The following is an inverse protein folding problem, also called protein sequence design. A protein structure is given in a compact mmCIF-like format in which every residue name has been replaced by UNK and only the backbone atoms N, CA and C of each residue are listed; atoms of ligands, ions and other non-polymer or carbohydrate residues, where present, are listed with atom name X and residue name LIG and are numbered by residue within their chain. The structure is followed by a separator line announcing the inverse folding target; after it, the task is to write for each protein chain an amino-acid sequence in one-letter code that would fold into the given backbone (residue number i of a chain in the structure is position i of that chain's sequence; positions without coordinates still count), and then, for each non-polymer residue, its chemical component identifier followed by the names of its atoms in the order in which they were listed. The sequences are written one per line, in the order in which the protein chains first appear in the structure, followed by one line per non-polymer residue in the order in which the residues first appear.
data_IF_181271311419
#
_entry.id   IF_181271311419
#
_cell.length_a   1.000
_cell.length_b   1.000
_cell.length_c   1.000
_cell.angle_alpha   90.00
_cell.angle_beta   90.00
_cell.angle_gamma   90.00
#
_symmetry.space_group_name_H-M   'P 1'
#
loop_
_entity.id
_entity.type
_entity.pdbx_description
1 polymer ?
#
# COMPACT_ATOMS: atom_id res chain seq x y z
N UNK A 1 12.71 20.49 -9.42
CA UNK A 1 13.52 20.73 -8.33
C UNK A 1 15.32 20.78 -8.79
N UNK A 2 15.71 21.58 -8.83
CA UNK A 2 16.86 21.98 -9.21
C UNK A 2 18.09 20.99 -8.60
N UNK A 3 18.60 20.41 -9.42
CA UNK A 3 19.74 19.53 -9.04
C UNK A 3 21.05 20.82 -8.24
N UNK A 4 21.18 20.89 -6.88
CA UNK A 4 22.24 21.34 -6.16
C UNK A 4 23.03 20.55 -5.86
N UNK A 5 24.55 21.16 -6.64
CA UNK A 5 25.58 20.39 -6.13
C UNK A 5 26.16 20.67 -5.02
N UNK A 6 25.99 21.75 -4.22
CA UNK A 6 26.31 22.13 -2.98
C UNK A 6 25.62 21.36 -1.98
N UNK A 7 24.74 20.45 -2.21
CA UNK A 7 24.44 19.41 -0.86
C UNK A 7 25.19 18.20 -0.77
N UNK A 8 25.59 17.91 -2.08
CA UNK A 8 26.50 16.08 -1.88
C UNK A 8 28.26 17.25 -1.44
N UNK A 9 28.35 16.02 -0.23
CA UNK A 9 29.58 16.46 -0.11
C UNK A 9 30.44 15.26 -0.18
N UNK A 10 32.19 14.77 0.26
CA UNK A 10 32.22 13.71 0.42
C UNK A 10 32.05 12.48 -1.01
N UNK A 11 32.12 12.77 -2.24
CA UNK A 11 31.66 12.07 -3.40
C UNK A 11 33.04 10.97 -3.87
N UNK A 12 32.42 9.68 -3.45
CA UNK A 12 34.20 8.73 -3.99
C UNK A 12 33.07 7.71 -4.56
N UNK A 13 34.17 7.27 -5.68
CA UNK A 13 33.70 6.02 -6.68
C UNK A 13 34.19 4.65 -5.39
N UNK A 14 33.20 3.55 -5.69
CA UNK A 14 33.06 2.37 -4.54
C UNK A 14 34.43 1.64 -5.81
N UNK A 15 35.11 1.04 -5.66
CA UNK A 15 36.24 0.75 -6.52
C UNK A 15 35.55 -1.54 -6.80
N UNK A 16 35.52 -1.31 -5.35
CA UNK A 16 35.49 -2.78 -4.99
C UNK A 16 33.99 -3.87 -4.65
N UNK A 17 32.91 -3.21 -5.52
CA UNK A 17 32.09 -3.92 -5.87
C UNK A 17 32.06 -4.96 -6.82
N UNK A 18 31.82 -6.10 -6.64
CA UNK A 18 31.31 -7.42 -7.74
C UNK A 18 29.69 -6.85 -8.42
N UNK A 19 30.10 -5.93 -9.11
CA UNK A 19 28.58 -5.41 -9.79
C UNK A 19 28.79 -5.87 -11.26
N UNK A 20 28.72 -6.71 -11.98
CA UNK A 20 28.64 -7.02 -13.41
C UNK A 20 28.15 -5.82 -14.11
N UNK A 21 28.90 -5.01 -14.24
CA UNK A 21 28.05 -3.51 -15.25
C UNK A 21 28.88 -2.28 -15.24
N UNK A 22 29.25 -2.09 -16.75
CA UNK A 22 29.74 -0.81 -17.20
C UNK A 22 30.21 -0.09 -16.54
N UNK A 23 28.84 0.70 -15.37
CA UNK A 23 28.79 1.15 -14.75
C UNK A 23 29.22 1.46 -13.59
N UNK A 24 29.94 2.40 -13.21
CA UNK A 24 30.66 2.39 -11.35
C UNK A 24 29.92 2.85 -10.30
N UNK A 25 30.03 2.58 -9.31
CA UNK A 25 28.84 3.04 -8.02
C UNK A 25 29.88 3.90 -8.04
N UNK A 26 28.68 5.54 -7.49
CA UNK A 26 29.32 6.48 -6.67
C UNK A 26 28.95 6.77 -5.27
N UNK A 27 29.32 6.59 -4.40
CA UNK A 27 29.40 7.28 -3.06
C UNK A 27 29.06 9.24 -3.01
N UNK A 28 28.23 9.51 -1.82
CA UNK A 28 27.88 10.80 -1.64
C UNK A 28 27.29 10.85 -0.54
N UNK A 29 27.25 11.78 0.80
CA UNK A 29 26.75 12.33 1.83
C UNK A 29 26.45 13.86 1.38
N UNK A 30 24.94 13.43 1.65
CA UNK A 30 23.93 14.58 1.54
C UNK A 30 23.99 15.24 3.08
N UNK A 31 24.29 16.40 3.29
CA UNK A 31 23.79 17.56 3.67
C UNK A 31 22.33 18.39 3.41
N UNK A 32 21.67 17.69 4.24
CA UNK A 32 20.40 18.04 4.07
C UNK A 32 19.58 17.54 5.07
N UNK A 33 18.79 18.36 5.97
CA UNK A 33 18.51 18.55 7.30
C UNK A 33 17.11 17.04 6.88
N UNK A 34 17.01 16.20 7.87
CA UNK A 34 16.17 14.98 7.32
C UNK A 34 14.95 14.98 7.82
N UNK A 35 14.07 15.91 7.17
CA UNK A 35 12.33 16.03 7.24
C UNK A 35 12.10 14.63 7.26
N UNK A 36 12.19 13.53 8.06
CA UNK A 36 11.23 12.54 7.73
C UNK A 36 9.49 13.15 7.63
N UNK A 37 9.26 12.80 6.48
CA UNK A 37 7.77 12.91 5.53
C UNK A 37 7.36 12.06 6.80
N UNK A 38 6.22 12.78 7.58
CA UNK A 38 5.20 11.89 8.27
C UNK A 38 4.48 10.91 7.44
N UNK A 39 4.31 10.01 6.94
CA UNK A 39 3.44 8.90 6.11
C UNK A 39 2.60 9.03 6.82
N UNK A 40 1.68 9.96 6.22
CA UNK A 40 -0.12 10.43 6.31
C UNK A 40 -0.92 8.66 7.20
N UNK A 41 -0.31 7.18 7.24
CA UNK A 41 -0.63 6.41 7.39
C UNK A 41 0.04 5.33 8.83
N UNK A 42 0.91 6.25 9.68
CA UNK A 42 0.88 5.46 10.23
C UNK A 42 -0.39 5.89 11.55
N UNK A 43 -0.83 4.92 12.26
CA UNK A 43 -1.88 4.70 12.62
C UNK A 43 -1.87 5.96 13.91
N UNK A 44 -2.95 6.13 14.90
CA UNK A 44 -2.99 6.96 15.63
C UNK A 44 -1.80 6.62 17.18
N UNK A 45 -1.09 5.14 16.68
CA UNK A 45 0.11 4.75 17.54
C UNK A 45 0.57 6.26 18.18
N UNK A 46 0.29 6.23 19.51
CA UNK A 46 1.09 7.58 20.24
C UNK A 46 2.50 6.63 20.18
N UNK A 47 3.41 7.66 19.60
CA UNK A 47 4.99 6.98 19.28
C UNK A 47 5.69 6.40 20.66
N UNK A 48 6.13 5.03 20.80
CA UNK A 48 6.55 5.17 21.99
C UNK A 48 8.20 5.59 21.70
N UNK A 49 8.63 6.84 22.54
CA UNK A 49 9.69 7.64 22.64
C UNK A 49 10.81 6.14 23.04
N UNK A 50 11.92 6.44 22.17
CA UNK A 50 12.87 5.80 22.44
C UNK A 50 13.80 6.84 23.62
N UNK A 51 13.50 6.13 25.42
CA UNK A 51 14.43 7.05 26.04
C UNK A 51 15.39 6.58 26.57
N UNK A 52 16.50 6.07 25.78
CA UNK A 52 17.67 5.32 25.79
C UNK A 52 17.85 4.57 27.37
N UNK A 53 16.79 3.86 28.15
CA UNK A 53 16.71 3.79 29.24
C UNK A 53 15.87 2.66 29.35
N UNK A 54 16.53 1.46 29.49
CA UNK A 54 15.42 0.13 29.53
C UNK A 54 14.25 -0.35 30.29
N UNK A 55 14.68 -0.05 31.61
CA UNK A 55 13.66 0.34 32.35
C UNK A 55 12.27 1.12 32.52
N UNK A 56 12.51 2.08 31.79
CA UNK A 56 11.88 3.12 31.35
C UNK A 56 11.25 2.32 29.99
N UNK A 57 11.80 1.90 29.21
CA UNK A 57 11.26 1.37 27.89
C UNK A 57 10.09 0.06 28.54
N UNK A 58 10.38 -0.87 29.51
CA UNK A 58 9.83 -2.26 29.82
C UNK A 58 8.57 -1.63 30.41
N UNK A 59 8.86 -0.31 31.31
CA UNK A 59 7.50 -0.22 31.59
C UNK A 59 6.30 1.20 30.69
N UNK A 60 6.88 1.34 29.86
CA UNK A 60 5.84 1.82 28.92
C UNK A 60 5.65 0.69 27.59
N UNK A 61 6.15 -0.36 27.85
CA UNK A 61 5.44 -1.28 27.14
C UNK A 61 4.32 -2.24 28.34
N UNK A 62 4.71 -2.75 29.16
CA UNK A 62 3.77 -3.36 29.94
C UNK A 62 2.67 -2.58 30.00
N UNK A 63 2.37 -0.90 30.68
CA UNK A 63 1.33 -0.09 30.57
C UNK A 63 0.63 -0.39 28.82
N UNK A 64 1.49 -0.55 27.77
CA UNK A 64 0.50 -0.63 26.57
C UNK A 64 -0.17 -1.82 26.62
N UNK A 65 0.70 -2.69 26.63
CA UNK A 65 0.00 -4.25 26.82
C UNK A 65 -1.29 -3.80 27.63
N UNK A 66 -1.19 -3.33 29.19
CA UNK A 66 -2.37 -3.35 29.80
C UNK A 66 -3.27 -2.59 29.59
N UNK A 67 -3.08 -1.28 28.48
CA UNK A 67 -4.59 -0.65 27.63
C UNK A 67 -4.99 -1.12 26.56
N UNK A 68 -4.68 -2.43 26.25
CA UNK A 68 -4.59 -3.10 24.96
C UNK A 68 -5.46 -4.14 25.31
N UNK A 69 -5.40 -5.15 26.58
CA UNK A 69 -5.67 -6.52 27.43
C UNK A 69 -7.01 -6.50 27.34
N UNK A 70 -8.12 -5.43 26.77
CA UNK A 70 -9.28 -5.55 27.01
C UNK A 70 -10.10 -5.41 25.12
N UNK A 71 -8.94 -4.99 24.67
CA UNK A 71 -8.97 -4.31 22.77
C UNK A 71 -8.51 -5.38 21.89
N UNK A 72 -8.38 -6.33 22.44
CA UNK A 72 -7.71 -7.32 21.28
C UNK A 72 -8.79 -8.20 20.38
N UNK A 73 -8.99 -7.30 19.14
CA UNK A 73 -10.28 -8.36 18.65
C UNK A 73 -9.41 -9.47 18.33
N UNK A 74 -9.48 -10.59 18.11
CA UNK A 74 -9.33 -11.80 17.75
C UNK A 74 -8.72 -11.27 15.90
N UNK A 75 -7.58 -11.68 15.29
CA UNK A 75 -7.22 -11.32 13.59
C UNK A 75 -8.50 -12.33 13.10
N UNK A 76 -9.06 -13.75 13.31
CA UNK A 76 -10.41 -13.75 12.09
C UNK A 76 -11.83 -13.01 12.21
N UNK A 77 -12.01 -12.36 13.72
CA UNK A 77 -12.90 -10.83 13.58
C UNK A 77 -12.37 -9.88 12.62
N UNK A 78 -11.53 -9.31 12.63
CA UNK A 78 -10.68 -8.46 12.31
C UNK A 78 -10.93 -8.37 10.60
N UNK A 79 -10.18 -9.47 10.17
CA UNK A 79 -11.13 -10.08 8.89
C UNK A 79 -12.75 -10.10 8.11
N UNK A 80 -13.47 -10.22 9.47
CA UNK A 80 -14.75 -9.95 9.09
C UNK A 80 -15.53 -9.18 8.84
N UNK A 81 -14.82 -8.18 9.91
CA UNK A 81 -15.26 -6.78 9.63
C UNK A 81 -14.76 -5.89 8.37
N UNK A 82 -13.68 -6.48 7.94
CA UNK A 82 -13.07 -5.83 6.94
C UNK A 82 -13.36 -5.94 5.88
N UNK A 83 -14.08 -7.63 5.74
CA UNK A 83 -14.68 -8.26 4.22
C UNK A 83 -16.08 -7.77 4.51
N UNK A 84 -16.95 -7.44 5.61
CA UNK A 84 -17.90 -6.59 5.38
C UNK A 84 -17.97 -4.99 5.14
N UNK A 85 -16.82 -4.40 5.52
CA UNK A 85 -16.96 -3.17 5.12
C UNK A 85 -16.46 -3.08 3.49
N UNK A 86 -15.76 -3.73 3.30
CA UNK A 86 -15.59 -4.09 1.69
C UNK A 86 -16.87 -4.36 0.61
N UNK A 87 -17.76 -5.38 1.54
CA UNK A 87 -18.80 -5.47 0.61
C UNK A 87 -20.21 -4.48 0.67
N UNK A 88 -20.34 -3.68 1.72
CA UNK A 88 -21.08 -2.57 2.01
C UNK A 88 -20.48 -1.29 1.01
N UNK A 89 -19.23 -0.97 0.77
CA UNK A 89 -18.57 0.26 -0.12
C UNK A 89 -19.10 -0.41 -1.68
N UNK A 90 -18.28 -1.43 -1.68
CA UNK A 90 -18.92 -2.06 -2.81
C UNK A 90 -20.08 -1.86 -3.50
N UNK A 91 -21.34 -2.45 -2.64
CA UNK A 91 -22.82 -2.08 -3.06
C UNK A 91 -23.24 -0.94 -3.25
N UNK A 92 -22.03 0.04 -2.58
CA UNK A 92 -22.84 1.52 -3.16
C UNK A 92 -22.63 1.94 -4.30
N UNK A 93 -21.59 1.61 -4.47
CA UNK A 93 -20.59 2.41 -5.82
C UNK A 93 -21.73 1.51 -7.04
N UNK A 94 -21.91 0.36 -6.75
CA UNK A 94 -23.12 -0.16 -7.86
C UNK A 94 -24.07 0.30 -7.95
N UNK A 95 -25.03 1.38 -7.05
CA UNK A 95 -26.13 2.27 -7.62
C UNK A 95 -25.83 3.23 -8.03
N UNK A 96 -25.03 4.04 -9.07
CA UNK A 96 -25.10 4.42 -9.73
C UNK A 96 -25.70 4.38 -10.75
N UNK A 97 -27.01 4.81 -11.43
CA UNK A 97 -27.82 4.75 -12.50
C UNK A 97 -27.03 5.10 -13.38
N UNK A 98 -26.81 3.72 -14.52
CA UNK A 98 -26.30 3.77 -15.58
C UNK A 98 -27.13 4.20 -16.55
N UNK A 99 -26.25 5.49 -17.28
CA UNK A 99 -27.26 5.92 -18.83
C UNK A 99 -27.63 5.08 -19.32
N UNK A 100 -29.19 5.32 -19.83
CA UNK A 100 -30.10 4.04 -20.61
C UNK A 100 -29.19 4.05 -21.81
N UNK A 101 -27.97 4.38 -22.45
CA UNK A 101 -27.24 4.47 -23.33
C UNK A 101 -25.74 2.96 -22.74
N UNK A 102 -25.75 3.12 -21.70
CA UNK A 102 -24.84 2.13 -20.94
C UNK A 102 -25.54 1.04 -21.07
N UNK A 103 -26.85 0.56 -20.72
CA UNK A 103 -27.53 -0.28 -20.02
C UNK A 103 -27.86 -1.10 -21.63
N UNK A 104 -28.31 -0.70 -22.50
CA UNK A 104 -28.25 -0.72 -24.45
C UNK A 104 -26.91 -1.54 -25.15
N UNK A 105 -25.61 -0.76 -24.66
CA UNK A 105 -24.63 -1.55 -25.37
C UNK A 105 -24.07 -2.87 -24.23
N UNK A 106 -24.66 -2.62 -23.00
CA UNK A 106 -24.10 -4.21 -22.36
C UNK A 106 -25.33 -5.01 -22.78
N UNK A 107 -26.78 -5.04 -23.07
CA UNK A 107 -27.49 -6.04 -23.57
C UNK A 107 -27.08 -6.17 -24.93
N UNK A 108 -26.90 -5.21 -26.21
CA UNK A 108 -26.07 -5.66 -27.12
C UNK A 108 -24.64 -6.38 -26.70
N UNK A 109 -24.03 -6.03 -25.99
CA UNK A 109 -23.00 -7.36 -25.84
C UNK A 109 -23.08 -8.60 -25.73
N UNK A 110 -23.95 -8.64 -24.38
CA UNK A 110 -24.37 -9.71 -24.33
C UNK A 110 -25.14 -11.08 -25.51
N UNK A 111 -25.88 -10.02 -26.19
CA UNK A 111 -26.30 -10.69 -27.43
C UNK A 111 -25.11 -11.30 -28.21
N UNK A 112 -24.01 -10.32 -28.40
CA UNK A 112 -23.11 -10.90 -28.93
C UNK A 112 -22.17 -11.83 -28.89
N UNK A 113 -22.17 -12.34 -27.56
CA UNK A 113 -21.22 -13.45 -27.03
C UNK A 113 -22.01 -14.69 -26.87
N UNK A 114 -24.18 -14.51 -26.58
CA UNK A 114 -24.36 -15.79 -27.10
C UNK A 114 -24.16 -16.10 -28.47
N UNK A 115 -24.37 -15.18 -29.18
CA UNK A 115 -23.96 -15.94 -30.88
C UNK A 115 -22.96 -16.12 -31.12
N UNK A 116 -21.30 -15.56 -30.45
CA UNK A 116 -20.57 -16.06 -30.52
C UNK A 116 -20.35 -17.39 -29.72
N UNK A 117 -20.53 -18.06 -28.43
CA UNK A 117 -20.79 -19.05 -28.17
C UNK A 117 -21.50 -20.30 -28.76
N UNK A 118 -22.59 -19.97 -29.37
CA UNK A 118 -23.59 -20.80 -30.47
C UNK A 118 -22.83 -20.98 -31.45
N UNK A 119 -21.99 -20.25 -32.17
CA UNK A 119 -21.34 -20.29 -33.32
C UNK A 119 -20.18 -20.92 -33.48
N UNK A 120 -19.49 -21.16 -32.21
CA UNK A 120 -18.27 -22.04 -32.05
C UNK A 120 -19.02 -23.45 -31.17
N UNK A 121 -19.85 -23.80 -30.67
CA UNK A 121 -20.67 -24.91 -30.43
C UNK A 121 -21.15 -25.46 -31.75
N UNK A 122 -21.37 -24.88 -32.75
CA UNK A 122 -21.95 -25.64 -33.91
C UNK A 122 -20.54 -26.07 -34.52
N UNK A 123 -19.61 -24.93 -34.83
CA UNK A 123 -17.95 -25.94 -35.41
C UNK A 123 -17.27 -26.69 -34.96
N UNK A 124 -17.92 -27.38 -33.54
CA UNK A 124 -17.54 -28.68 -33.15
C UNK A 124 -18.14 -30.09 -33.31
N UNK A 125 -19.36 -29.77 -33.53
CA UNK A 125 -20.25 -30.97 -34.09
C UNK A 125 -19.55 -31.06 -35.65
#
# INVERSE_FOLDING_TARGET
MSNNIKVFKNISIIQNLNFNSDHRMVCATLTCDNIKRNRRWQNNSSALMCTGNSDTLISNLTSLVERFEGKTIPIKEKYKETANILKTETRKINKRVTSTETQQLLEERKKLLEIRENSQERRKK
#
